data_IF_066080725488
#
_entry.id   IF_066080725488
#
_cell.length_a   1.000
_cell.length_b   1.000
_cell.length_c   1.000
_cell.angle_alpha   90.00
_cell.angle_beta   90.00
_cell.angle_gamma   90.00
#
_symmetry.space_group_name_H-M   'P 1'
#
loop_
_entity.id
_entity.type
_entity.pdbx_description
1 polymer ?
#
# COMPACT_ATOMS: atom_id res chain seq x y z
N UNK A 1 -75.66 -28.69 17.83
CA UNK A 1 -74.72 -29.12 16.61
C UNK A 1 -74.10 -27.76 15.94
N UNK A 2 -72.63 -28.59 16.35
CA UNK A 2 -71.77 -27.32 16.33
C UNK A 2 -71.05 -28.03 15.38
N UNK A 3 -70.51 -26.93 14.56
CA UNK A 3 -69.40 -26.64 13.67
C UNK A 3 -67.93 -26.51 13.71
N UNK A 4 -67.19 -27.33 14.18
CA UNK A 4 -65.56 -26.89 14.44
C UNK A 4 -64.81 -26.55 12.85
N UNK A 5 -64.61 -25.28 12.60
CA UNK A 5 -63.44 -24.99 11.68
C UNK A 5 -62.43 -24.84 12.08
N UNK A 6 -62.01 -25.82 11.31
CA UNK A 6 -60.32 -26.08 11.13
C UNK A 6 -59.86 -25.36 10.16
N UNK A 7 -58.68 -24.16 10.37
CA UNK A 7 -57.68 -23.42 10.03
C UNK A 7 -56.72 -24.00 9.37
N UNK A 8 -56.08 -24.58 8.55
CA UNK A 8 -54.85 -24.87 7.34
C UNK A 8 -54.10 -23.52 7.52
N UNK A 9 -53.24 -23.40 8.87
CA UNK A 9 -51.92 -22.23 7.99
C UNK A 9 -51.01 -23.15 6.91
N UNK A 10 -51.01 -22.39 6.11
CA UNK A 10 -49.83 -22.89 5.41
C UNK A 10 -49.02 -21.87 5.84
N UNK A 11 -47.51 -22.22 5.87
CA UNK A 11 -46.34 -21.56 6.30
C UNK A 11 -46.04 -21.05 4.85
N UNK A 12 -45.43 -20.24 4.56
CA UNK A 12 -44.81 -20.09 2.90
C UNK A 12 -43.31 -20.32 3.03
N UNK A 13 -42.77 -21.20 3.14
CA UNK A 13 -41.41 -20.74 3.16
C UNK A 13 -40.59 -20.15 2.12
N UNK A 14 -39.97 -19.04 2.40
CA UNK A 14 -39.32 -18.48 1.32
C UNK A 14 -37.74 -18.95 1.36
N UNK A 15 -37.84 -19.96 0.00
CA UNK A 15 -36.31 -19.80 -0.03
C UNK A 15 -35.29 -18.91 -0.99
N UNK A 16 -34.73 -18.27 0.26
CA UNK A 16 -33.88 -17.51 -0.73
C UNK A 16 -32.45 -18.13 -1.29
N UNK A 17 -32.41 -18.82 -2.62
CA UNK A 17 -31.46 -18.77 -3.31
C UNK A 17 -30.31 -17.78 -3.22
N UNK A 18 -29.54 -18.15 -2.52
CA UNK A 18 -27.94 -17.34 -2.56
C UNK A 18 -27.49 -17.61 -4.08
N UNK A 19 -27.59 -16.52 -4.99
CA UNK A 19 -27.07 -16.78 -6.40
C UNK A 19 -25.51 -16.67 -6.08
N UNK A 20 -24.60 -17.50 -5.95
CA UNK A 20 -23.49 -18.03 -5.80
C UNK A 20 -22.77 -17.89 -7.70
N UNK A 21 -22.96 -16.49 -7.88
CA UNK A 21 -22.25 -16.28 -9.36
C UNK A 21 -20.98 -16.82 -9.54
N UNK A 22 -20.91 -17.26 -10.69
CA UNK A 22 -19.35 -18.36 -10.75
C UNK A 22 -18.23 -17.04 -11.07
N UNK A 23 -17.69 -16.83 -10.14
CA UNK A 23 -16.74 -16.21 -10.67
C UNK A 23 -16.01 -16.01 -11.97
N UNK A 24 -15.73 -14.98 -12.71
CA UNK A 24 -15.31 -15.47 -14.31
C UNK A 24 -13.67 -16.05 -14.34
N UNK A 25 -13.80 -17.12 -15.11
CA UNK A 25 -12.35 -17.72 -15.18
C UNK A 25 -11.31 -17.31 -15.49
N UNK A 26 -11.72 -16.51 -16.43
CA UNK A 26 -10.35 -15.68 -16.80
C UNK A 26 -9.85 -14.34 -16.38
N UNK A 27 -8.94 -13.90 -17.16
CA UNK A 27 -8.21 -12.29 -16.55
C UNK A 27 -9.34 -11.28 -17.10
N UNK A 28 -9.63 -10.23 -16.42
CA UNK A 28 -10.61 -9.15 -16.94
C UNK A 28 -10.18 -8.04 -16.60
N UNK A 29 -9.62 -6.78 -17.65
CA UNK A 29 -9.24 -5.55 -17.70
C UNK A 29 -10.83 -4.79 -16.69
N UNK A 30 -10.72 -4.37 -15.46
CA UNK A 30 -11.70 -3.53 -14.96
C UNK A 30 -12.30 -4.32 -14.42
N UNK A 31 -11.93 -5.42 -13.91
CA UNK A 31 -12.80 -6.72 -13.45
C UNK A 31 -13.32 -6.46 -11.99
N UNK A 32 -13.81 -7.80 -11.53
CA UNK A 32 -14.24 -7.54 -9.85
C UNK A 32 -13.41 -7.71 -9.18
N UNK A 33 -13.21 -7.05 -8.05
CA UNK A 33 -12.08 -6.80 -6.84
C UNK A 33 -12.52 -7.63 -6.30
N UNK A 34 -11.43 -7.95 -5.26
CA UNK A 34 -11.80 -8.85 -4.12
C UNK A 34 -12.36 -8.16 -3.13
N UNK A 35 -12.88 -9.43 -2.33
CA UNK A 35 -14.20 -8.80 -0.71
C UNK A 35 -13.16 -9.13 0.05
N UNK A 36 -13.35 -8.13 1.48
CA UNK A 36 -14.42 -6.73 1.39
C UNK A 36 -13.82 -5.71 0.53
N UNK A 37 -14.06 -4.66 -0.02
CA UNK A 37 -13.60 -3.26 0.23
C UNK A 37 -13.81 -2.46 1.12
N UNK A 38 -12.98 -1.31 1.40
CA UNK A 38 -11.79 -1.56 0.58
C UNK A 38 -10.51 -2.58 0.16
N UNK A 39 -9.67 -2.22 -0.55
CA UNK A 39 -8.44 -3.26 -0.64
C UNK A 39 -7.68 -4.10 0.74
N UNK A 40 -7.93 -3.00 1.28
CA UNK A 40 -6.58 -3.28 2.77
C UNK A 40 -7.69 -3.48 3.56
N UNK A 41 -6.81 -3.80 4.86
CA UNK A 41 -7.29 -3.33 6.21
C UNK A 41 -8.27 -2.22 6.47
N UNK A 42 -9.37 -2.09 7.54
CA UNK A 42 -9.58 -1.11 7.76
C UNK A 42 -9.13 -0.03 8.32
N UNK A 43 -8.19 -0.08 8.63
CA UNK A 43 -7.18 0.09 9.42
C UNK A 43 -5.84 0.38 8.81
N UNK A 44 -5.59 0.22 7.55
CA UNK A 44 -4.74 0.68 6.70
C UNK A 44 -4.99 2.18 6.03
N UNK A 45 -3.65 2.84 6.14
CA UNK A 45 -3.56 4.21 6.33
C UNK A 45 -3.96 4.69 4.80
N UNK A 46 -4.29 3.62 3.93
CA UNK A 46 -5.34 4.19 2.38
C UNK A 46 -6.73 4.10 3.10
N UNK A 47 -7.08 3.95 4.29
CA UNK A 47 -8.49 3.76 4.75
C UNK A 47 -8.55 4.68 5.99
N UNK A 48 -7.82 5.11 6.79
CA UNK A 48 -7.78 5.85 7.57
C UNK A 48 -8.49 6.94 7.50
N UNK A 49 -9.49 7.73 8.44
CA UNK A 49 -10.20 8.43 8.34
C UNK A 49 -9.71 10.27 9.33
N UNK A 50 -8.80 11.06 8.23
CA UNK A 50 -8.10 11.84 8.83
C UNK A 50 -8.88 13.37 9.04
N UNK A 51 -9.89 12.97 8.97
CA UNK A 51 -10.83 14.56 9.11
C UNK A 51 -10.58 14.97 10.55
N UNK A 52 -10.04 14.86 12.01
CA UNK A 52 -9.83 15.07 13.17
C UNK A 52 -8.65 14.93 12.86
N UNK A 53 -7.83 14.68 12.16
CA UNK A 53 -6.19 14.33 12.48
C UNK A 53 -5.45 15.82 12.94
N UNK A 54 -4.67 16.27 13.92
CA UNK A 54 -3.92 17.57 13.98
C UNK A 54 -3.41 17.88 12.28
N UNK A 55 -3.54 19.74 12.38
CA UNK A 55 -2.76 20.14 11.30
C UNK A 55 -1.23 20.11 11.48
N UNK A 56 -0.39 20.17 10.25
CA UNK A 56 1.12 19.88 10.12
C UNK A 56 1.56 21.61 10.65
N UNK A 57 2.33 21.83 11.30
CA UNK A 57 2.90 23.46 11.38
C UNK A 57 3.28 24.29 10.08
N UNK A 58 3.75 23.45 9.13
CA UNK A 58 4.57 23.62 8.01
C UNK A 58 2.98 23.78 6.93
N UNK A 59 2.28 23.41 7.45
CA UNK A 59 1.08 23.25 6.16
C UNK A 59 0.91 24.16 5.54
N UNK A 60 0.77 25.47 5.79
CA UNK A 60 1.05 26.79 5.08
C UNK A 60 1.85 26.78 3.60
N UNK A 61 3.19 26.77 4.46
CA UNK A 61 4.31 26.58 3.44
C UNK A 61 4.12 25.28 2.46
N UNK A 62 3.83 24.34 2.51
CA UNK A 62 3.90 23.39 2.06
C UNK A 62 2.61 24.24 0.63
N UNK A 63 1.55 24.38 1.22
CA UNK A 63 0.54 24.64 0.02
C UNK A 63 0.91 25.68 -0.78
N UNK A 64 1.80 26.88 0.01
CA UNK A 64 2.54 27.63 -0.61
C UNK A 64 3.52 27.29 -1.98
N UNK A 65 4.15 26.16 -1.41
CA UNK A 65 4.94 25.49 -2.24
C UNK A 65 4.69 25.28 -3.74
N UNK A 66 3.57 24.50 -3.14
CA UNK A 66 2.47 23.98 -4.74
C UNK A 66 2.16 25.01 -5.67
N UNK A 67 1.84 26.22 -4.88
CA UNK A 67 1.04 27.69 -5.33
C UNK A 67 -0.55 27.42 -5.12
N UNK A 68 -0.90 28.19 -4.15
CA UNK A 68 -2.31 28.54 -3.57
C UNK A 68 -2.87 27.95 -4.72
N UNK A 69 -2.91 28.66 -5.54
CA UNK A 69 -3.90 29.02 -6.69
C UNK A 69 -3.69 27.54 -7.71
N UNK A 70 -2.73 26.79 -7.74
CA UNK A 70 -3.05 25.66 -8.14
C UNK A 70 -4.27 24.84 -8.22
N UNK A 71 -5.07 24.86 -9.60
CA UNK A 71 -6.12 23.69 -9.88
C UNK A 71 -6.11 21.67 -9.50
N UNK A 72 -7.09 21.58 -8.80
CA UNK A 72 -6.94 20.27 -9.00
C UNK A 72 -7.43 19.73 -10.26
N UNK A 73 -6.17 18.55 -11.14
CA UNK A 73 -7.07 17.76 -12.38
C UNK A 73 -7.58 16.33 -12.46
N UNK A 74 -8.52 15.70 -12.56
CA UNK A 74 -8.65 14.39 -12.90
C UNK A 74 -8.23 14.08 -14.01
N UNK A 75 -7.23 12.71 -13.54
CA UNK A 75 -6.50 12.22 -14.42
C UNK A 75 -7.18 10.81 -14.70
N UNK A 76 -8.38 10.85 -14.96
CA UNK A 76 -9.29 9.68 -15.20
C UNK A 76 -9.42 8.97 -16.41
N UNK A 77 -8.93 9.54 -17.66
CA UNK A 77 -9.37 9.30 -18.43
C UNK A 77 -10.90 9.41 -18.97
N UNK A 78 -11.23 8.33 -20.00
CA UNK A 78 -12.61 9.39 -20.53
C UNK A 78 -12.99 8.97 -21.77
N UNK A 79 -14.62 9.01 -22.62
CA UNK A 79 -14.73 8.71 -24.04
C UNK A 79 -13.73 9.34 -24.91
N UNK A 80 -13.74 10.84 -24.84
CA UNK A 80 -13.02 11.71 -25.44
C UNK A 80 -11.60 11.28 -25.61
N UNK A 81 -11.31 10.30 -25.33
CA UNK A 81 -9.55 10.25 -25.22
C UNK A 81 -9.03 9.21 -26.45
N UNK A 82 -8.15 9.74 -27.41
CA UNK A 82 -7.66 9.29 -28.37
C UNK A 82 -7.44 8.31 -27.86
N UNK A 83 -7.50 6.86 -28.99
CA UNK A 83 -7.35 5.24 -29.02
C UNK A 83 -6.18 5.19 -29.70
N UNK A 84 -5.19 4.99 -29.21
CA UNK A 84 -4.65 3.78 -27.83
C UNK A 84 -4.24 4.80 -26.93
N UNK A 85 -4.54 5.98 -27.41
CA UNK A 85 -3.41 6.81 -26.04
C UNK A 85 -4.63 7.50 -25.00
N UNK A 86 -4.74 6.88 -23.94
CA UNK A 86 -5.56 6.88 -22.72
C UNK A 86 -4.89 7.96 -21.30
N UNK A 87 -5.69 8.51 -20.64
CA UNK A 87 -5.35 8.61 -19.56
C UNK A 87 -6.52 7.88 -18.17
N UNK A 88 -5.86 7.95 -16.96
CA UNK A 88 -6.23 6.62 -16.54
C UNK A 88 -6.12 5.33 -16.37
N UNK A 89 -5.83 4.35 -15.00
CA UNK A 89 -4.91 3.42 -15.09
C UNK A 89 -6.05 2.20 -14.98
N UNK A 90 -5.66 1.49 -16.18
CA UNK A 90 -6.38 0.32 -16.14
C UNK A 90 -5.51 -0.77 -15.06
N UNK A 91 -6.77 -1.38 -14.59
CA UNK A 91 -6.19 -2.90 -13.34
C UNK A 91 -6.93 -4.00 -14.63
N UNK A 92 -6.45 -5.10 -14.19
CA UNK A 92 -6.65 -6.51 -14.46
C UNK A 92 -6.87 -7.38 -13.17
N UNK A 93 -8.35 -7.92 -13.64
CA UNK A 93 -8.48 -8.49 -12.21
C UNK A 93 -8.30 -10.08 -12.79
N UNK A 94 -7.57 -10.71 -11.96
CA UNK A 94 -6.98 -11.98 -13.00
C UNK A 94 -7.37 -13.16 -11.51
N UNK A 95 -7.64 -14.68 -12.07
CA UNK A 95 -8.07 -16.16 -10.93
C UNK A 95 -6.58 -16.38 -10.43
N UNK A 96 -6.92 -16.87 -9.53
CA UNK A 96 -5.61 -17.61 -8.41
C UNK A 96 -4.91 -18.53 -9.15
N UNK A 97 -5.55 -18.84 -11.08
CA UNK A 97 -4.94 -19.81 -11.01
C UNK A 97 -3.75 -19.41 -12.23
N UNK A 98 -4.30 -18.00 -12.59
CA UNK A 98 -3.24 -17.34 -13.46
C UNK A 98 -1.98 -17.69 -13.48
N UNK A 99 -0.80 -18.16 -14.71
CA UNK A 99 0.38 -18.58 -14.36
C UNK A 99 1.07 -17.20 -14.15
N UNK A 100 2.28 -17.91 -13.30
CA UNK A 100 3.14 -16.59 -13.11
C UNK A 100 4.04 -16.33 -14.28
N UNK A 101 4.12 -15.51 -14.81
CA UNK A 101 5.61 -15.13 -16.02
C UNK A 101 6.67 -14.55 -14.79
N UNK A 102 8.12 -14.70 -15.71
CA UNK A 102 9.53 -14.09 -15.41
C UNK A 102 9.00 -12.74 -15.73
N UNK A 103 9.42 -11.62 -14.83
CA UNK A 103 9.90 -10.03 -15.41
C UNK A 103 11.25 -9.67 -14.90
N UNK A 104 12.00 -9.26 -15.87
CA UNK A 104 13.08 -8.79 -16.10
C UNK A 104 13.14 -7.55 -15.56
N UNK A 105 13.85 -6.85 -14.71
CA UNK A 105 14.08 -5.36 -13.33
C UNK A 105 15.10 -4.71 -14.46
N UNK A 106 14.51 -3.65 -15.14
CA UNK A 106 16.08 -2.32 -15.53
C UNK A 106 16.26 -1.43 -15.22
N UNK A 107 15.54 -0.98 -14.02
CA UNK A 107 15.67 -0.04 -13.57
C UNK A 107 16.33 -0.10 -11.76
N UNK A 108 15.32 -0.60 -10.96
CA UNK A 108 15.16 -0.68 -9.78
C UNK A 108 14.73 -2.77 -9.33
N UNK A 109 15.96 -2.74 -9.74
CA UNK A 109 15.49 -4.56 -9.89
C UNK A 109 16.27 -4.84 -8.35
N UNK A 110 16.75 -4.38 -7.54
CA UNK A 110 17.29 -4.39 -6.04
C UNK A 110 16.11 -4.20 -5.09
N UNK A 111 15.49 -2.87 -5.70
CA UNK A 111 14.26 -2.93 -4.97
C UNK A 111 12.75 -3.80 -5.19
N UNK A 112 12.78 -4.34 -6.51
CA UNK A 112 11.79 -4.85 -6.90
C UNK A 112 11.52 -6.42 -6.05
N UNK A 113 10.30 -6.64 -6.21
CA UNK A 113 9.65 -8.03 -5.72
C UNK A 113 10.36 -9.06 -6.90
N UNK A 114 11.19 -10.26 -6.73
CA UNK A 114 11.68 -11.09 -7.93
C UNK A 114 11.67 -12.38 -7.76
N UNK A 115 11.31 -13.00 -7.20
CA UNK A 115 11.69 -14.45 -6.10
C UNK A 115 12.11 -14.56 -5.33
N UNK A 116 12.36 -13.31 -4.46
CA UNK A 116 13.05 -13.52 -3.19
C UNK A 116 12.47 -14.18 -2.14
N UNK A 117 12.62 -15.18 -0.81
CA UNK A 117 12.14 -15.99 -0.29
C UNK A 117 10.65 -15.34 0.68
N UNK A 118 9.95 -15.54 0.40
CA UNK A 118 8.60 -15.05 0.60
C UNK A 118 7.76 -14.58 -0.38
N UNK A 119 8.40 -14.26 -1.52
CA UNK A 119 7.69 -13.38 -2.64
C UNK A 119 7.19 -14.25 -3.80
N UNK A 120 6.58 -14.05 -4.62
CA UNK A 120 6.20 -14.90 -5.92
C UNK A 120 7.61 -14.74 -6.82
N UNK A 121 7.71 -15.73 -7.32
CA UNK A 121 8.52 -16.11 -8.51
C UNK A 121 8.18 -15.20 -9.52
N UNK A 122 7.17 -14.36 -10.00
CA UNK A 122 6.63 -13.85 -11.23
C UNK A 122 5.50 -12.84 -11.28
N UNK A 123 4.98 -12.32 -12.16
CA UNK A 123 3.86 -12.01 -12.01
C UNK A 123 2.80 -12.55 -13.06
N UNK A 124 1.21 -12.61 -12.09
CA UNK A 124 -0.07 -13.28 -13.14
C UNK A 124 -0.07 -11.73 -14.79
N UNK A 125 0.85 -12.19 -15.37
CA UNK A 125 0.48 -11.29 -16.82
C UNK A 125 -0.30 -12.40 -17.70
N UNK A 126 -1.40 -11.67 -17.69
CA UNK A 126 -2.19 -12.40 -19.28
C UNK A 126 -1.78 -12.43 -20.40
N UNK A 127 -1.54 -13.56 -21.54
CA UNK A 127 -1.18 -13.52 -22.50
C UNK A 127 -1.59 -12.57 -23.10
N UNK A 128 -2.67 -11.99 -23.57
CA UNK A 128 -3.53 -11.29 -24.26
C UNK A 128 -2.76 -9.88 -23.71
N UNK A 129 -2.56 -9.08 -23.02
CA UNK A 129 -1.56 -8.18 -22.22
C UNK A 129 -0.12 -7.73 -23.32
N UNK A 130 -0.17 -8.72 -23.97
CA UNK A 130 0.83 -8.72 -25.26
C UNK A 130 1.04 -7.78 -26.57
N UNK A 131 -1.18 -7.88 -26.96
CA UNK A 131 -1.31 -7.99 -28.05
C UNK A 131 -2.47 -6.88 -27.82
N UNK A 132 -2.83 -6.74 -27.21
CA UNK A 132 -4.54 -5.97 -27.10
C UNK A 132 -3.56 -4.97 -25.66
N UNK A 133 -5.08 -3.71 -26.50
CA UNK A 133 -4.86 -2.22 -25.49
C UNK A 133 -5.89 -2.62 -23.83
N UNK A 134 -5.20 -1.69 -23.29
CA UNK A 134 -6.04 -1.58 -21.79
C UNK A 134 -5.71 -2.61 -20.91
N UNK A 135 -4.36 -3.11 -21.34
CA UNK A 135 -4.15 -3.87 -19.85
C UNK A 135 -2.49 -2.99 -19.25
N UNK A 136 -2.07 -2.21 -19.95
CA UNK A 136 -1.13 -1.23 -19.50
C UNK A 136 -1.67 0.18 -19.50
N UNK A 137 -1.13 0.74 -18.12
CA UNK A 137 -1.56 2.41 -18.73
C UNK A 137 -1.20 3.27 -19.94
N UNK A 138 -1.56 4.07 -20.44
CA UNK A 138 -1.72 4.65 -21.89
C UNK A 138 -2.25 4.09 -23.37
N UNK A 139 -2.85 2.96 -22.80
CA UNK A 139 -3.91 2.72 -23.56
C UNK A 139 -3.16 1.71 -24.35
N UNK A 140 -1.94 1.06 -25.18
CA UNK A 140 -1.06 0.51 -25.96
C UNK A 140 -0.65 -0.83 -25.36
N UNK A 141 -0.79 -1.77 -26.11
CA UNK A 141 -0.24 -3.16 -25.78
C UNK A 141 0.95 -3.33 -25.43
N UNK A 142 1.15 -4.62 -24.71
CA UNK A 142 2.48 -4.67 -23.74
C UNK A 142 3.85 -4.62 -25.12
N UNK A 143 3.83 -5.41 -26.31
CA UNK A 143 3.95 -5.40 -27.05
C UNK A 143 5.01 -4.16 -28.30
N UNK A 144 3.48 -3.34 -27.85
CA UNK A 144 3.80 -1.45 -28.43
C UNK A 144 5.07 -0.62 -28.31
N UNK A 145 5.46 0.03 -29.10
CA UNK A 145 7.00 0.42 -28.77
C UNK A 145 6.20 2.37 -28.40
N UNK A 146 6.02 2.72 -27.44
CA UNK A 146 5.50 4.17 -27.02
C UNK A 146 6.32 4.33 -25.68
N UNK A 147 6.18 5.50 -24.75
CA UNK A 147 6.48 5.55 -24.11
C UNK A 147 5.93 6.02 -23.06
N UNK A 148 5.95 6.70 -21.45
CA UNK A 148 5.07 6.80 -20.74
C UNK A 148 6.00 6.40 -19.53
N UNK A 149 5.16 5.90 -18.35
CA UNK A 149 4.98 5.16 -17.39
C UNK A 149 4.93 3.64 -17.27
N UNK A 150 3.50 3.44 -18.20
CA UNK A 150 3.29 2.24 -18.35
C UNK A 150 2.94 1.12 -17.49
N UNK A 151 2.71 2.04 -16.19
CA UNK A 151 1.73 1.12 -15.37
C UNK A 151 1.07 -0.21 -15.79
N UNK A 152 1.31 -1.44 -15.07
CA UNK A 152 0.70 -2.26 -15.37
C UNK A 152 0.09 -2.78 -13.59
N UNK A 153 -1.81 -2.63 -13.41
CA UNK A 153 -1.97 -2.94 -12.05
C UNK A 153 -2.78 -4.28 -11.97
N UNK A 154 -2.63 -5.58 -11.30
CA UNK A 154 -2.87 -6.66 -11.64
C UNK A 154 -3.35 -7.16 -10.20
N UNK A 155 -4.85 -7.83 -10.01
CA UNK A 155 -5.29 -8.40 -8.92
C UNK A 155 -5.53 -9.69 -8.69
N UNK A 156 -5.02 -10.50 -7.87
CA UNK A 156 -5.17 -11.46 -7.50
C UNK A 156 -6.26 -11.73 -7.18
N UNK A 157 -7.49 -12.15 -7.31
CA UNK A 157 -9.46 -12.10 -6.24
C UNK A 157 -9.26 -13.34 -5.94
N UNK A 158 -8.23 -14.20 -5.94
CA UNK A 158 -8.62 -15.70 -5.19
C UNK A 158 -7.78 -15.55 -3.66
N UNK A 159 -6.38 -15.16 -4.30
CA UNK A 159 -5.39 -14.82 -3.07
C UNK A 159 -5.18 -13.14 -2.37
N UNK A 160 -6.20 -12.55 -2.86
CA UNK A 160 -6.08 -11.08 -2.56
C UNK A 160 -4.51 -10.56 -2.45
N UNK A 161 -3.57 -10.55 -3.24
CA UNK A 161 -2.58 -9.77 -3.77
C UNK A 161 -2.69 -9.09 -5.15
N UNK A 162 -2.01 -8.21 -4.69
CA UNK A 162 -1.85 -7.10 -5.96
C UNK A 162 -0.39 -7.16 -5.97
N UNK A 163 -0.43 -7.12 -7.69
CA UNK A 163 0.98 -6.83 -7.84
C UNK A 163 0.76 -5.33 -9.32
N UNK A 164 1.75 -4.87 -9.18
CA UNK A 164 2.04 -3.49 -9.83
C UNK A 164 3.24 -3.71 -10.56
N UNK A 165 3.42 -2.75 -11.68
CA UNK A 165 4.52 -3.35 -12.36
C UNK A 165 4.63 -1.31 -12.99
N UNK A 166 5.98 -0.85 -13.85
CA UNK A 166 6.38 0.26 -13.56
C UNK A 166 7.16 0.14 -15.09
N UNK A 167 7.08 1.35 -16.12
CA UNK A 167 8.17 0.57 -17.45
C UNK A 167 7.86 -0.43 -17.80
N UNK A 168 6.56 -0.82 -18.09
CA UNK A 168 6.13 -2.49 -18.64
C UNK A 168 5.80 -2.71 -20.21
N UNK A 169 6.88 -3.37 -20.11
CA UNK A 169 7.23 -4.24 -22.27
C UNK A 169 6.87 -5.24 -22.27
N UNK A 170 6.16 -5.81 -23.35
CA UNK A 170 7.13 -6.95 -24.03
C UNK A 170 7.95 -7.47 -24.79
N UNK A 171 9.28 -7.19 -24.79
CA UNK A 171 10.46 -7.29 -25.33
C UNK A 171 10.19 -8.58 -26.52
N UNK A 172 9.64 -8.50 -28.04
CA UNK A 172 9.51 -9.19 -29.01
C UNK A 172 10.26 -10.18 -29.33
N UNK A 173 11.64 -9.50 -28.86
CA UNK A 173 13.09 -9.99 -29.82
C UNK A 173 13.48 -10.77 -28.35
N UNK A 174 13.40 -10.56 -27.31
CA UNK A 174 13.83 -11.69 -26.30
C UNK A 174 13.03 -12.48 -25.60
N UNK A 175 11.55 -12.24 -26.51
CA UNK A 175 10.49 -13.05 -25.54
C UNK A 175 10.06 -13.04 -24.35
N UNK A 176 10.15 -12.00 -23.77
CA UNK A 176 10.02 -11.71 -22.47
C UNK A 176 9.08 -10.37 -21.62
N UNK A 177 8.92 -10.39 -20.35
CA UNK A 177 8.64 -9.69 -20.04
C UNK A 177 9.59 -8.49 -19.73
N UNK A 178 9.66 -7.00 -19.59
CA UNK A 178 10.68 -5.99 -18.63
C UNK A 178 9.79 -5.31 -18.35
N UNK A 179 10.31 -4.55 -16.94
CA UNK A 179 9.65 -3.47 -15.99
C UNK A 179 10.88 -2.64 -15.73
N UNK A 180 10.42 -1.20 -15.10
CA UNK A 180 11.49 -0.72 -14.54
C UNK A 180 11.56 -0.94 -13.34
N UNK A 181 10.27 -1.10 -12.50
CA UNK A 181 10.19 -1.72 -10.78
C UNK A 181 8.86 -3.11 -11.36
N UNK A 182 9.03 -3.81 -9.75
CA UNK A 182 7.44 -4.28 -9.32
C UNK A 182 7.44 -4.30 -8.11
N UNK A 183 6.20 -4.57 -7.42
CA UNK A 183 6.01 -4.46 -6.06
C UNK A 183 5.30 -5.92 -5.92
N UNK A 184 4.53 -6.45 -4.74
CA UNK A 184 3.70 -7.28 -4.62
C UNK A 184 2.80 -6.85 -3.29
N UNK A 185 1.79 -6.32 -3.46
CA UNK A 185 0.95 -6.32 -1.77
C UNK A 185 0.04 -7.47 -1.62
N UNK A 186 0.14 -8.28 -0.03
CA UNK A 186 -0.79 -8.85 0.30
C UNK A 186 -1.94 -7.88 0.95
N UNK A 187 -3.51 -7.79 0.49
CA UNK A 187 -4.71 -7.26 0.79
C UNK A 187 -4.85 -7.38 1.81
N UNK A 188 -4.55 -8.81 2.37
CA UNK A 188 -5.10 -8.53 3.67
C UNK A 188 -3.94 -8.36 5.02
N UNK A 189 -2.89 -7.50 4.77
CA UNK A 189 -1.97 -7.11 5.73
C UNK A 189 -1.99 -5.32 5.67
N UNK A 190 -1.63 -5.06 6.76
CA UNK A 190 -0.67 -3.54 6.74
C UNK A 190 0.91 -3.35 6.17
N UNK A 191 1.69 -4.37 5.58
CA UNK A 191 2.51 -4.46 5.59
C UNK A 191 2.83 -3.71 4.19
N UNK A 192 4.36 -2.75 4.93
CA UNK A 192 5.00 -1.84 3.90
C UNK A 192 6.01 -2.16 3.22
N UNK A 193 6.47 -1.57 2.34
CA UNK A 193 7.45 -2.31 1.74
C UNK A 193 8.99 -2.15 2.34
N UNK A 194 9.91 -2.79 2.29
CA UNK A 194 11.57 -1.99 3.06
C UNK A 194 11.36 -1.03 2.97
N UNK A 195 12.22 -0.52 4.32
CA UNK A 195 12.64 0.87 4.05
C UNK A 195 13.40 1.24 3.25
N UNK A 196 13.71 2.16 2.38
CA UNK A 196 14.32 2.73 0.89
C UNK A 196 13.73 2.32 -0.34
N UNK A 197 12.42 1.20 -0.12
CA UNK A 197 12.10 0.53 -1.83
C UNK A 197 11.40 1.00 -1.97
N UNK A 198 11.55 1.58 -3.51
CA UNK A 198 10.23 1.74 -4.27
C UNK A 198 9.37 0.82 -4.27
N UNK A 199 7.97 0.90 -5.07
CA UNK A 199 6.75 0.14 -5.59
C UNK A 199 6.85 0.56 -7.18
N UNK A 200 6.00 0.15 -7.76
CA UNK A 200 5.33 0.95 -9.02
C UNK A 200 5.07 2.32 -9.35
N UNK A 201 5.11 2.56 -7.95
CA UNK A 201 4.66 4.39 -7.56
C UNK A 201 6.16 4.59 -6.22
N UNK A 202 6.35 6.00 -6.92
CA UNK A 202 7.98 6.29 -6.46
C UNK A 202 7.76 6.78 -4.85
N UNK A 203 6.47 6.86 -4.22
CA UNK A 203 6.77 6.12 -2.53
C UNK A 203 6.50 5.27 -2.05
N UNK A 204 6.52 4.39 -3.19
CA UNK A 204 7.10 2.50 -2.26
C UNK A 204 5.39 2.82 -2.25
N UNK A 205 4.08 2.63 -2.36
CA UNK A 205 2.74 3.18 -1.99
C UNK A 205 2.14 1.93 -3.45
N UNK A 206 1.35 0.86 -2.81
CA UNK A 206 0.36 0.60 -3.68
C UNK A 206 -0.50 2.03 -5.03
N UNK A 207 -0.88 1.59 -5.37
CA UNK A 207 -0.89 2.10 -6.86
C UNK A 207 -2.67 2.19 -6.93
N UNK A 208 -2.97 1.14 -6.74
CA UNK A 208 -5.24 0.87 -7.10
C UNK A 208 -5.99 1.15 -5.98
N UNK A 209 -5.11 1.29 -4.66
CA UNK A 209 -5.99 1.23 -3.84
C UNK A 209 -6.28 2.83 -3.26
N UNK A 210 -5.44 3.63 -4.11
CA UNK A 210 -5.41 5.07 -4.19
C UNK A 210 -6.34 5.15 -5.62
N UNK A 211 -6.32 5.27 -6.51
CA UNK A 211 -6.95 5.26 -7.55
C UNK A 211 -8.50 5.73 -7.01
N UNK A 212 -9.05 6.76 -7.81
CA UNK A 212 -10.91 6.86 -8.03
C UNK A 212 -11.16 5.96 -9.02
N UNK A 213 -12.13 5.12 -8.42
CA UNK A 213 -12.58 3.96 -9.33
C UNK A 213 -14.37 4.53 -10.11
N UNK A 214 -14.78 4.16 -11.14
CA UNK A 214 -16.38 4.62 -11.78
C UNK A 214 -17.20 3.58 -10.72
N UNK A 215 -16.95 2.38 -10.81
CA UNK A 215 -17.71 1.51 -9.58
C UNK A 215 -18.27 2.17 -8.30
N UNK A 216 -17.23 2.79 -7.44
CA UNK A 216 -17.38 3.29 -6.24
C UNK A 216 -18.16 4.43 -6.01
N UNK A 217 -17.95 5.64 -7.85
CA UNK A 217 -18.31 7.17 -7.89
C UNK A 217 -19.60 6.77 -8.17
N UNK A 218 -20.13 5.78 -9.38
CA UNK A 218 -21.49 5.58 -9.54
C UNK A 218 -22.23 4.80 -8.60
N UNK A 219 -21.62 3.78 -7.45
CA UNK A 219 -22.25 2.99 -6.36
C UNK A 219 -23.18 3.45 -5.17
N UNK A 220 -24.04 2.88 -4.58
CA UNK A 220 -24.49 3.41 -3.07
C UNK A 220 -23.49 4.10 -2.33
N UNK A 221 -22.49 2.95 -2.22
CA UNK A 221 -22.26 3.02 -1.06
C UNK A 221 -20.88 4.41 -1.35
N UNK A 222 -20.75 5.22 -0.35
CA UNK A 222 -19.33 6.37 0.58
C UNK A 222 -18.07 5.85 -0.29
N UNK A 223 -17.36 6.19 -0.63
CA UNK A 223 -15.80 6.39 -0.91
C UNK A 223 -15.61 6.20 0.38
N UNK A 224 -14.08 5.22 0.94
CA UNK A 224 -13.88 4.97 2.13
C UNK A 224 -12.37 4.47 1.61
N UNK A 225 -11.73 5.13 1.12
CA UNK A 225 -10.48 5.83 1.19
C UNK A 225 -9.29 7.08 0.65
N UNK A 226 -8.63 7.22 0.60
CA UNK A 226 -7.72 8.34 0.38
C UNK A 226 -7.67 7.77 -1.18
N UNK A 227 -6.92 8.86 -1.66
CA UNK A 227 -6.56 8.89 -3.17
C UNK A 227 -4.78 9.47 -2.94
N UNK A 228 -4.61 8.68 -4.28
CA UNK A 228 -3.20 9.39 -4.35
C UNK A 228 -2.98 10.52 -5.48
N UNK A 229 -2.20 11.42 -5.28
CA UNK A 229 -2.04 12.19 -6.25
C UNK A 229 -0.26 13.07 -6.33
N UNK A 230 0.05 13.45 -7.65
CA UNK A 230 1.23 14.17 -7.76
C UNK A 230 1.72 15.30 -7.40
N UNK A 231 2.45 15.49 -7.59
CA UNK A 231 3.39 16.87 -7.09
C UNK A 231 4.42 17.02 -8.26
N UNK A 232 4.72 18.58 -8.68
CA UNK A 232 6.03 18.51 -9.89
C UNK A 232 7.40 18.15 -8.66
N UNK A 233 7.05 18.94 -7.57
CA UNK A 233 8.78 18.19 -6.81
C UNK A 233 8.17 17.17 -5.42
N UNK A 234 8.93 17.00 -4.99
CA UNK A 234 9.02 16.16 -3.52
C UNK A 234 10.51 16.49 -2.77
N UNK A 235 10.52 16.55 -1.49
CA UNK A 235 11.75 16.51 -0.46
C UNK A 235 11.47 15.12 0.47
N UNK A 236 12.44 14.25 0.11
CA UNK A 236 12.19 13.09 1.15
C UNK A 236 11.22 12.29 1.31
N UNK A 237 10.47 11.42 2.32
CA UNK A 237 9.57 10.77 2.59
C UNK A 237 9.40 10.79 4.42
N UNK A 238 7.88 10.12 4.27
CA UNK A 238 7.31 10.19 5.39
C UNK A 238 5.99 9.00 5.80
N UNK A 239 6.07 8.38 6.63
CA UNK A 239 4.78 7.58 6.73
C UNK A 239 3.56 7.79 6.11
N UNK A 240 3.35 7.31 5.20
CA UNK A 240 3.31 5.63 4.72
C UNK A 240 3.94 5.86 3.96
N UNK A 241 5.02 6.65 2.90
CA UNK A 241 5.88 6.31 2.26
C UNK A 241 6.70 5.52 2.72
N UNK A 242 8.02 4.85 1.94
CA UNK A 242 8.82 4.00 2.04
C UNK A 242 10.01 4.34 1.48
N UNK A 243 10.03 5.28 0.38
CA UNK A 243 10.54 5.95 -0.21
C UNK A 243 10.84 6.93 -1.12
N UNK A 244 11.57 7.55 -1.05
CA UNK A 244 11.47 9.40 -1.78
C UNK A 244 12.06 9.18 -3.25
N UNK A 245 11.70 10.60 -3.75
CA UNK A 245 12.02 10.63 -5.26
C UNK A 245 12.23 11.94 -5.29
N UNK A 246 13.09 13.21 -4.29
CA UNK A 246 13.43 14.23 -4.81
C UNK A 246 13.68 14.94 -3.36
N UNK A 247 14.71 15.99 -3.48
CA UNK A 247 15.41 16.81 -2.43
C UNK A 247 14.94 18.32 -2.70
N UNK A 248 13.59 18.53 -3.24
CA UNK A 248 13.41 19.59 -3.37
C UNK A 248 12.84 20.30 -2.35
N UNK A 249 13.80 21.56 -1.50
CA UNK A 249 13.49 22.47 -0.03
C UNK A 249 12.38 22.98 -0.10
N UNK A 250 11.68 22.60 0.95
CA UNK A 250 10.11 22.62 0.88
C UNK A 250 9.22 22.34 0.49
N UNK A 251 9.20 21.73 -0.69
CA UNK A 251 8.37 20.86 -1.47
C UNK A 251 7.83 19.52 -0.41
N UNK A 252 6.70 19.26 -0.09
CA UNK A 252 5.82 17.68 0.18
C UNK A 252 6.90 17.05 0.17
N UNK A 253 6.75 15.81 1.28
CA UNK A 253 7.55 14.69 1.02
C UNK A 253 6.40 13.43 0.50
N UNK A 254 7.47 12.50 0.32
CA UNK A 254 6.35 11.46 -0.62
C UNK A 254 5.88 10.74 0.88
N UNK A 255 4.49 10.45 0.55
CA UNK A 255 3.60 10.09 1.97
C UNK A 255 3.13 10.91 2.46
N UNK A 256 3.61 12.55 2.58
CA UNK A 256 2.36 13.75 2.86
C UNK A 256 1.03 13.68 2.73
N UNK A 257 -0.37 14.12 3.35
CA UNK A 257 -1.71 13.84 3.30
C UNK A 257 -1.56 15.23 3.69
N UNK A 258 -2.64 15.21 2.21
CA UNK A 258 -3.40 16.63 2.68
C UNK A 258 -5.20 15.88 2.71
N UNK A 259 -6.09 17.03 3.35
CA UNK A 259 -6.99 16.30 3.19
C UNK A 259 -7.84 18.06 2.60
N UNK A 260 -9.05 17.89 1.88
CA UNK A 260 -10.02 19.20 1.88
C UNK A 260 -10.29 19.84 3.12
N UNK A 261 -9.94 20.84 3.15
CA UNK A 261 -10.60 21.58 4.60
C UNK A 261 -12.01 21.59 4.54
N UNK A 262 -12.70 21.29 5.91
CA UNK A 262 -13.67 21.03 6.34
C UNK A 262 -15.19 21.69 6.17
N UNK A 263 -14.54 23.53 5.67
CA UNK A 263 -15.47 24.17 5.54
C UNK A 263 -16.12 24.19 4.32
N UNK A 264 -15.12 23.82 3.40
CA UNK A 264 -15.49 23.55 1.68
C UNK A 264 -17.09 23.60 1.23
N UNK A 265 -17.61 24.00 0.64
CA UNK A 265 -19.01 23.54 0.23
C UNK A 265 -19.34 22.99 -0.61
N UNK A 266 -19.87 22.25 -0.70
CA UNK A 266 -19.75 20.68 -1.87
C UNK A 266 -21.18 20.65 -2.35
N UNK A 267 -22.39 21.93 -1.35
CA UNK A 267 -23.48 21.75 -1.99
C UNK A 267 -23.79 21.73 -3.83
N UNK A 268 -23.26 22.74 -4.32
CA UNK A 268 -22.88 22.94 -6.17
C UNK A 268 -22.54 22.19 -6.58
N UNK A 269 -22.03 20.73 -6.38
CA UNK A 269 -21.20 19.61 -7.45
C UNK A 269 -22.59 18.84 -7.21
N UNK A 270 -22.25 18.20 -8.75
CA UNK A 270 -23.43 16.71 -8.64
C UNK A 270 -22.90 15.39 -7.53
N UNK A 271 -24.09 14.52 -7.14
CA UNK A 271 -24.27 13.81 -6.26
C UNK A 271 -22.79 12.87 -6.06
N UNK A 272 -22.32 12.96 -7.47
CA UNK A 272 -21.14 12.14 -8.07
C UNK A 272 -19.42 12.45 -7.63
N UNK A 273 -19.78 13.69 -7.92
CA UNK A 273 -18.57 14.40 -7.67
C UNK A 273 -18.29 15.00 -6.02
N UNK A 274 -19.35 15.22 -5.66
CA UNK A 274 -19.59 15.78 -3.95
C UNK A 274 -18.98 14.18 -3.27
N UNK A 275 -19.11 12.87 -3.91
CA UNK A 275 -18.88 11.89 -3.14
C UNK A 275 -17.57 11.84 -2.97
N UNK A 276 -16.40 12.54 -4.07
CA UNK A 276 -15.23 11.69 -4.98
C UNK A 276 -14.78 13.04 -3.54
N UNK A 277 -15.20 14.38 -3.27
CA UNK A 277 -14.97 15.36 -2.56
C UNK A 277 -14.80 15.39 -1.16
N UNK A 278 -16.25 14.42 -0.92
CA UNK A 278 -16.56 14.20 0.63
C UNK A 278 -15.44 13.10 0.87
N UNK A 279 -14.74 12.16 0.02
CA UNK A 279 -13.66 10.88 0.60
C UNK A 279 -12.62 12.29 0.80
N UNK A 280 -11.56 13.23 0.06
CA UNK A 280 -11.03 13.93 0.49
C UNK A 280 -10.95 14.59 1.50
N UNK A 281 -11.77 14.87 1.76
CA UNK A 281 -12.57 15.96 3.38
C UNK A 281 -12.17 14.55 4.37
N UNK A 282 -12.79 13.46 4.08
CA UNK A 282 -12.52 12.22 5.24
C UNK A 282 -11.15 11.40 5.21
N UNK A 283 -10.69 10.90 4.09
CA UNK A 283 -9.96 10.41 3.90
C UNK A 283 -8.25 11.12 3.26
N UNK A 284 -8.56 12.17 2.79
CA UNK A 284 -7.31 13.31 1.87
C UNK A 284 -6.99 12.37 0.78
N UNK A 285 -5.88 12.98 0.23
CA UNK A 285 -4.65 13.07 -0.24
C UNK A 285 -3.29 12.18 0.08
N UNK A 286 -2.85 11.32 -1.11
CA UNK A 286 -1.67 11.05 -0.74
C UNK A 286 -0.51 11.40 -1.84
N UNK A 287 0.99 11.68 -1.06
CA UNK A 287 1.62 12.06 -2.40
C UNK A 287 2.28 10.79 -2.28
N UNK A 288 2.16 10.37 -3.91
CA UNK A 288 2.72 9.18 -4.17
C UNK A 288 3.23 8.83 -5.15
N UNK A 289 3.73 10.13 -5.97
CA UNK A 289 4.71 10.11 -7.14
C UNK A 289 4.69 11.69 -7.66
N UNK A 290 5.85 11.68 -8.25
CA UNK A 290 6.31 13.61 -9.05
C UNK A 290 5.48 13.12 -10.20
N UNK A 291 5.36 14.56 -10.67
CA UNK A 291 4.75 14.89 -11.94
C UNK A 291 3.77 16.18 -11.84
N UNK A 292 2.16 16.01 -12.42
CA UNK A 292 2.12 17.69 -12.14
C UNK A 292 1.20 17.97 -10.55
N UNK A 293 1.74 19.03 -10.57
CA UNK A 293 1.04 19.56 -8.85
C UNK A 293 -0.95 19.29 -9.20
N UNK A 294 -1.25 18.59 -7.99
CA UNK A 294 -2.73 18.33 -7.76
C UNK A 294 -3.53 17.26 -9.30
N UNK A 295 -2.53 16.59 -9.76
CA UNK A 295 -2.90 15.45 -10.55
C UNK A 295 -3.92 14.27 -9.35
N UNK A 296 -5.10 13.95 -9.64
CA UNK A 296 -5.50 12.77 -8.85
C UNK A 296 -6.16 11.85 -9.80
N UNK A 297 -5.52 10.86 -9.54
CA UNK A 297 -5.40 9.27 -10.68
C UNK A 297 -6.83 8.97 -10.33
N UNK A 298 -7.03 8.44 -11.25
CA UNK A 298 -8.38 7.68 -11.38
C UNK A 298 -7.60 6.13 -12.38
N UNK A 299 -9.27 5.12 -12.11
CA UNK A 299 -9.08 4.17 -12.95
C UNK A 299 -9.26 4.42 -14.23
N UNK A 300 -8.36 4.06 -15.41
CA UNK A 300 -9.37 4.21 -16.82
C UNK A 300 -10.49 3.38 -16.73
N UNK A 301 -11.51 4.24 -17.56
CA UNK A 301 -12.90 4.04 -17.91
C UNK A 301 -13.53 5.23 -19.35
N UNK A 302 -13.99 4.37 -19.74
CA UNK A 302 -14.52 5.67 -20.81
C UNK A 302 -15.93 5.54 -20.77
N UNK A 303 -16.82 5.70 -19.19
CA UNK A 303 -17.61 6.07 -18.85
C UNK A 303 -17.52 7.17 -18.32
N UNK A 304 -16.44 8.16 -17.78
CA UNK A 304 -15.87 9.13 -17.09
C UNK A 304 -16.27 10.16 -18.26
N UNK A 305 -17.08 10.87 -17.64
CA UNK A 305 -17.48 12.39 -18.32
C UNK A 305 -16.65 13.38 -17.87
N UNK A 306 -15.59 14.13 -18.78
CA UNK A 306 -14.70 15.44 -18.42
C UNK A 306 -15.39 16.49 -18.70
N UNK A 307 -16.33 16.39 -19.21
CA UNK A 307 -17.12 18.25 -19.18
C UNK A 307 -17.97 18.28 -17.59
N UNK A 308 -17.96 17.24 -17.45
CA UNK A 308 -18.73 17.45 -15.58
C UNK A 308 -17.34 17.42 -14.66
N UNK A 309 -16.41 16.30 -15.20
CA UNK A 309 -15.44 16.35 -14.04
C UNK A 309 -14.24 17.76 -14.05
N UNK A 310 -13.77 17.26 -14.94
CA UNK A 310 -12.79 18.57 -15.51
C UNK A 310 -13.19 20.36 -14.59
N UNK A 311 -14.07 20.85 -15.00
CA UNK A 311 -14.73 21.74 -14.51
C UNK A 311 -14.65 22.02 -12.97
N UNK A 312 -15.33 20.84 -12.25
CA UNK A 312 -15.69 20.49 -11.19
C UNK A 312 -14.46 20.29 -10.06
N UNK A 313 -13.55 19.60 -10.68
CA UNK A 313 -12.03 19.64 -10.32
C UNK A 313 -11.01 21.28 -10.42
N UNK A 314 -11.03 21.72 -11.10
CA UNK A 314 -10.61 22.67 -11.46
C UNK A 314 -10.83 24.09 -11.09
N UNK A 315 -12.12 23.89 -10.23
CA UNK A 315 -12.71 25.00 -9.18
C UNK A 315 -12.50 24.70 -7.52
N UNK A 316 -11.64 23.21 -7.62
CA UNK A 316 -10.67 23.71 -6.07
C UNK A 316 -9.45 23.69 -6.24
N UNK A 317 -8.63 24.48 -5.37
CA UNK A 317 -7.28 24.60 -5.70
C UNK A 317 -6.77 24.22 -4.55
N UNK A 318 -5.05 23.66 -4.51
CA UNK A 318 -3.99 23.71 -3.09
C UNK A 318 -4.57 24.42 -2.56
N UNK A 319 -4.58 25.83 -2.23
CA UNK A 319 -5.67 26.55 -0.70
C UNK A 319 -6.50 26.00 -0.17
N UNK A 320 -7.34 25.41 -0.88
CA UNK A 320 -8.39 24.11 -0.24
C UNK A 320 -7.95 23.40 0.58
N UNK A 321 -7.16 22.86 0.69
CA UNK A 321 -6.23 21.76 1.26
C UNK A 321 -5.43 22.35 2.43
N UNK A 322 -5.14 21.74 2.93
CA UNK A 322 -4.45 21.89 4.30
C UNK A 322 -3.42 20.38 4.69
N UNK A 323 -2.34 20.45 4.88
CA UNK A 323 -1.40 19.28 5.32
C UNK A 323 -2.05 18.60 6.53
N UNK A 324 -1.94 17.60 6.86
CA UNK A 324 -2.12 16.38 8.04
C UNK A 324 -0.52 16.43 8.60
N UNK A 325 -0.57 16.66 9.75
CA UNK A 325 0.36 16.67 10.54
C UNK A 325 1.38 15.10 9.85
N UNK A 326 2.74 15.54 9.27
CA UNK A 326 3.83 14.77 9.04
C UNK A 326 3.81 13.26 9.46
N UNK A 327 3.66 12.58 9.03
CA UNK A 327 3.75 10.99 9.38
C UNK A 327 2.92 10.30 10.35
N UNK A 328 1.40 11.05 10.40
CA UNK A 328 0.78 11.30 11.37
C UNK A 328 -0.17 9.98 11.04
N UNK A 329 -0.88 9.22 12.34
CA UNK A 329 -1.31 7.81 12.57
C UNK A 329 -2.79 7.63 13.14
N UNK A 330 -3.71 7.20 12.69
CA UNK A 330 -4.82 7.08 13.96
C UNK A 330 -4.60 6.46 15.13
N UNK A 331 -4.70 7.43 16.19
CA UNK A 331 -4.74 6.74 17.25
C UNK A 331 -5.40 5.23 17.34
N UNK A 332 -4.62 4.68 18.37
CA UNK A 332 -5.43 3.48 18.12
C UNK A 332 -4.77 2.01 16.79
N UNK A 333 -4.45 2.48 15.86
CA UNK A 333 -3.59 1.86 14.74
C UNK A 333 -2.41 1.03 15.92
N UNK A 334 -2.31 0.69 17.16
CA UNK A 334 -1.46 0.07 17.46
C UNK A 334 -1.78 -1.08 16.79
N UNK A 335 -0.82 -1.49 15.96
CA UNK A 335 -1.03 -2.98 15.75
C UNK A 335 -0.50 -3.52 16.62
N UNK A 336 -0.66 -4.34 17.88
CA UNK A 336 0.27 -4.80 18.83
C UNK A 336 0.74 -6.32 18.51
N UNK A 337 2.02 -6.48 18.37
CA UNK A 337 2.88 -7.33 18.20
C UNK A 337 1.88 -8.79 18.50
N UNK A 338 1.90 -8.95 17.04
CA UNK A 338 0.68 -10.86 17.08
C UNK A 338 2.20 -11.61 17.43
N UNK A 339 2.32 -12.47 18.44
CA UNK A 339 2.88 -13.46 18.82
C UNK A 339 2.87 -14.71 18.19
N UNK A 340 3.77 -15.04 17.97
CA UNK A 340 4.07 -16.34 16.96
C UNK A 340 5.18 -16.85 16.47
N UNK A 341 4.95 -17.84 16.13
CA UNK A 341 7.00 -19.16 15.19
C UNK A 341 7.35 -17.76 14.71
N UNK A 342 7.78 -16.45 14.46
CA UNK A 342 8.93 -15.82 14.06
C UNK A 342 8.47 -14.69 14.77
N UNK A 343 7.94 -14.23 15.48
CA UNK A 343 7.51 -13.22 15.91
C UNK A 343 7.52 -12.94 17.49
N UNK A 344 8.66 -12.31 17.92
CA UNK A 344 8.73 -12.00 19.63
C UNK A 344 7.82 -10.98 19.87
N UNK A 345 7.19 -10.48 20.89
CA UNK A 345 6.44 -10.00 20.82
C UNK A 345 6.81 -9.47 22.40
N UNK A 346 7.67 -7.89 22.86
CA UNK A 346 7.94 -7.55 24.13
C UNK A 346 7.43 -5.87 24.82
N UNK A 347 7.33 -5.89 25.92
CA UNK A 347 7.10 -5.23 26.56
C UNK A 347 5.35 -4.90 26.57
N UNK A 348 5.03 -5.94 26.62
CA UNK A 348 3.21 -6.34 26.29
C UNK A 348 2.67 -5.83 25.08
N UNK A 349 3.76 -6.35 23.82
CA UNK A 349 3.20 -6.02 22.18
C UNK A 349 3.51 -5.06 22.09
N UNK A 350 3.89 -3.82 22.39
CA UNK A 350 4.86 -3.33 21.74
C UNK A 350 5.85 -2.72 21.07
N UNK A 351 6.88 -3.91 21.17
CA UNK A 351 7.99 -4.18 20.15
C UNK A 351 7.91 -5.35 19.63
N UNK A 352 7.88 -5.39 18.19
CA UNK A 352 7.92 -6.87 17.47
C UNK A 352 9.23 -6.79 17.10
N UNK A 353 10.21 -7.85 17.29
CA UNK A 353 11.34 -8.71 17.25
C UNK A 353 10.98 -9.57 15.88
N UNK A 354 11.87 -9.38 14.98
CA UNK A 354 12.34 -10.59 13.87
C UNK A 354 14.22 -11.04 13.92
N UNK A 355 13.95 -12.13 13.64
CA UNK A 355 15.64 -12.11 13.11
C UNK A 355 15.38 -13.19 12.15
N UNK A 356 16.24 -12.92 10.47
CA UNK A 356 16.60 -13.36 9.66
C UNK A 356 18.23 -13.88 9.62
N UNK A 357 18.27 -15.17 9.12
CA UNK A 357 19.64 -15.64 9.08
C UNK A 357 20.06 -16.35 7.71
N UNK A 358 21.42 -15.89 6.94
CA UNK A 358 22.00 -16.54 5.90
C UNK A 358 23.20 -17.47 6.21
N UNK A 359 23.38 -18.25 5.62
CA UNK A 359 24.67 -19.43 5.89
C UNK A 359 25.48 -18.95 4.93
N UNK A 360 26.74 -19.68 5.52
CA UNK A 360 28.04 -19.37 3.89
C UNK A 360 27.72 -20.06 2.98
N UNK A 361 26.85 -20.94 2.58
CA UNK A 361 26.34 -21.61 1.51
C UNK A 361 24.87 -21.42 0.88
N UNK A 362 24.79 -20.05 1.25
CA UNK A 362 23.07 -19.75 0.89
C UNK A 362 22.27 -19.98 0.93
N UNK A 363 21.83 -20.95 2.35
CA UNK A 363 20.36 -20.76 2.97
C UNK A 363 20.25 -19.97 3.41
N UNK A 364 19.15 -19.71 3.62
CA UNK A 364 18.53 -18.26 4.41
C UNK A 364 17.09 -18.89 5.03
N UNK A 365 16.80 -17.90 6.40
CA UNK A 365 15.29 -18.61 7.12
C UNK A 365 14.88 -17.27 7.68
N UNK A 366 13.70 -17.35 8.44
CA UNK A 366 13.16 -16.56 9.42
C UNK A 366 13.84 -17.26 10.98
N UNK A 367 14.08 -16.79 11.95
CA UNK A 367 14.29 -17.65 13.16
C UNK A 367 13.19 -17.76 13.71
N UNK A 368 12.96 -19.10 14.79
CA UNK A 368 11.62 -19.62 15.56
C UNK A 368 11.83 -18.43 16.95
N UNK A 369 10.82 -17.78 17.03
CA UNK A 369 11.00 -16.92 17.96
C UNK A 369 10.69 -17.74 19.83
N UNK A 370 10.84 -17.62 20.44
CA UNK A 370 10.89 -18.25 21.83
C UNK A 370 10.65 -17.12 23.15
N UNK A 371 9.38 -16.65 23.47
CA UNK A 371 9.46 -15.58 24.72
C UNK A 371 9.79 -16.30 25.85
N UNK A 372 10.57 -15.65 26.72
CA UNK A 372 11.35 -15.99 28.06
C UNK A 372 10.24 -15.10 29.37
N UNK A 373 10.53 -13.95 28.91
CA UNK A 373 9.53 -12.80 29.82
C UNK A 373 8.99 -11.74 29.05
N UNK A 374 8.49 -11.17 29.65
CA UNK A 374 7.39 -9.62 28.98
C UNK A 374 8.68 -8.67 28.26
N UNK A 375 9.81 -8.57 28.73
CA UNK A 375 10.66 -7.82 27.67
C UNK A 375 12.18 -8.58 26.80
N UNK A 376 12.19 -9.80 27.06
CA UNK A 376 13.10 -10.68 26.79
C UNK A 376 12.98 -11.62 25.53
N UNK A 377 13.68 -11.97 24.72
CA UNK A 377 13.23 -13.57 24.17
C UNK A 377 14.54 -14.28 23.56
N UNK A 378 14.32 -15.48 23.14
CA UNK A 378 15.37 -15.82 22.06
C UNK A 378 14.72 -16.28 20.73
N UNK A 379 15.72 -16.28 19.80
CA UNK A 379 15.41 -16.93 18.43
C UNK A 379 16.35 -18.35 18.43
N UNK A 380 16.07 -19.62 17.62
CA UNK A 380 16.62 -20.92 17.10
C UNK A 380 16.41 -20.63 15.93
N UNK A 381 17.86 -21.18 14.68
CA UNK A 381 17.41 -21.12 13.66
C UNK A 381 17.46 -22.72 12.49
N UNK A 382 18.09 -23.65 13.54
CA UNK A 382 17.89 -24.95 13.17
C UNK A 382 17.59 -25.98 13.75
N UNK A 383 17.93 -25.86 15.36
CA UNK A 383 17.32 -26.76 15.73
C UNK A 383 16.92 -26.37 17.33
N UNK A 384 15.45 -26.69 17.52
CA UNK A 384 14.72 -25.77 18.92
C UNK A 384 15.37 -26.05 19.89
N UNK A 385 16.68 -27.10 20.40
CA UNK A 385 17.07 -27.16 21.22
C UNK A 385 18.38 -26.39 21.35
N UNK A 386 18.29 -25.28 20.46
CA UNK A 386 20.15 -24.83 20.50
C UNK A 386 19.42 -23.18 19.92
N UNK A 387 19.46 -21.92 20.73
CA UNK A 387 19.19 -21.15 20.70
C UNK A 387 20.40 -20.45 20.12
N UNK A 388 20.35 -19.34 18.66
CA UNK A 388 21.11 -18.68 18.34
C UNK A 388 21.27 -16.90 19.03
N UNK A 389 20.31 -16.50 19.40
CA UNK A 389 19.89 -15.21 19.64
C UNK A 389 18.71 -14.84 20.83
N UNK A 390 19.62 -14.14 21.40
CA UNK A 390 18.96 -13.41 22.39
C UNK A 390 18.87 -12.59 22.48
N UNK A 391 17.50 -11.68 22.60
CA UNK A 391 17.24 -10.22 22.71
C UNK A 391 16.30 -9.83 23.35
N UNK A 392 16.24 -8.62 24.05
CA UNK A 392 15.83 -7.67 25.19
C UNK A 392 15.45 -6.45 24.26
N UNK A 393 14.16 -5.98 24.90
CA UNK A 393 13.96 -4.17 24.94
C UNK A 393 13.63 -3.58 26.30
N UNK A 394 14.46 -3.16 26.37
CA UNK A 394 14.02 -2.36 28.10
C UNK A 394 13.21 -0.76 27.93
N UNK A 395 12.15 -0.45 29.29
CA UNK A 395 12.02 0.51 28.97
C UNK A 395 13.13 1.59 29.87
N UNK A 396 13.36 2.72 29.21
CA UNK A 396 14.65 3.19 29.59
C UNK A 396 13.93 4.97 30.04
N UNK A 397 12.66 4.85 29.82
CA UNK A 397 11.82 6.41 29.71
C UNK A 397 12.81 6.95 30.97
N UNK A 398 12.45 6.58 32.03
CA UNK A 398 12.74 7.28 33.24
C UNK A 398 14.16 8.12 33.29
N UNK A 399 15.01 7.30 32.96
CA UNK A 399 16.37 7.40 32.69
C UNK A 399 17.07 8.14 31.50
N UNK A 400 16.45 8.38 29.86
CA UNK A 400 17.24 8.76 29.35
C UNK A 400 16.05 9.04 28.15
N UNK A 401 14.62 8.76 28.43
CA UNK A 401 13.65 8.99 27.62
C UNK A 401 14.01 8.27 26.24
N UNK A 402 13.86 6.83 26.46
CA UNK A 402 14.37 6.21 25.43
C UNK A 402 13.89 4.78 25.82
N UNK A 403 13.66 3.65 25.08
CA UNK A 403 13.90 2.31 24.71
C UNK A 403 14.77 2.10 24.46
N UNK A 404 15.45 0.99 24.93
CA UNK A 404 16.89 0.36 25.18
C UNK A 404 16.70 -0.92 24.39
N UNK A 405 17.66 -1.32 23.46
CA UNK A 405 17.84 -3.21 22.52
C UNK A 405 19.08 -3.09 23.17
N UNK A 406 19.11 -4.83 23.88
CA UNK A 406 20.16 -5.10 23.67
C UNK A 406 20.16 -6.60 23.11
N UNK A 407 21.11 -7.02 22.67
CA UNK A 407 21.05 -8.60 22.06
C UNK A 407 22.61 -8.91 21.58
N UNK A 408 22.28 -10.52 21.80
CA UNK A 408 23.78 -11.27 21.84
C UNK A 408 23.14 -12.60 21.29
N UNK A 409 24.09 -13.35 20.21
CA UNK A 409 24.06 -14.51 19.79
C UNK A 409 25.32 -15.34 19.98
N UNK A 410 24.70 -16.75 19.61
CA UNK A 410 25.97 -17.89 19.37
C UNK A 410 26.08 -18.55 19.00
N UNK A 411 26.15 -17.44 17.24
CA UNK A 411 26.55 -17.72 16.07
C UNK A 411 27.34 -17.03 15.22
N UNK A 412 27.68 -17.40 13.97
CA UNK A 412 28.60 -17.12 12.96
C UNK A 412 28.21 -16.76 11.68
N UNK A 413 26.72 -17.30 11.63
CA UNK A 413 25.72 -17.19 10.05
C UNK A 413 25.57 -15.77 10.53
N UNK A 414 25.06 -15.15 9.12
CA UNK A 414 24.76 -13.51 8.78
C UNK A 414 23.26 -13.79 9.91
N UNK A 415 23.37 -12.38 10.43
CA UNK A 415 21.94 -12.70 11.01
C UNK A 415 21.62 -10.87 10.74
N UNK A 416 20.44 -11.02 10.72
CA UNK A 416 19.92 -9.71 10.12
C UNK A 416 18.12 -9.48 11.48
N UNK A 417 18.69 -8.50 12.51
CA UNK A 417 17.89 -8.45 13.60
C UNK A 417 17.15 -7.59 13.31
N UNK A 418 15.57 -7.52 12.82
CA UNK A 418 14.71 -6.25 13.16
C UNK A 418 13.96 -5.84 14.57
N UNK A 419 13.99 -4.87 15.22
CA UNK A 419 12.84 -4.45 16.23
C UNK A 419 11.87 -3.29 15.80
N UNK A 420 10.75 -3.70 15.85
CA UNK A 420 9.50 -2.24 15.45
C UNK A 420 9.13 -2.18 16.61
N UNK A 421 8.78 -0.54 16.87
CA UNK A 421 7.95 -0.11 17.91
C UNK A 421 6.70 -0.39 17.08
N UNK A 422 5.98 -0.86 17.67
CA UNK A 422 4.16 -1.29 16.75
C UNK A 422 3.78 0.18 17.20
N UNK A 423 3.39 1.12 18.15
CA UNK A 423 3.11 2.23 18.29
C UNK A 423 3.25 3.45 17.54
N UNK A 424 4.66 3.87 17.11
CA UNK A 424 5.23 4.34 16.10
C UNK A 424 6.31 3.93 14.76
N UNK A 425 5.99 2.76 14.76
CA UNK A 425 6.24 2.15 13.15
C UNK A 425 7.91 2.11 13.39
N UNK A 426 8.05 2.46 14.21
CA UNK A 426 9.86 3.01 14.22
C UNK A 426 10.76 1.56 14.38
N UNK A 427 11.28 1.35 13.06
CA UNK A 427 12.40 0.13 13.40
C UNK A 427 13.66 0.63 13.40
N UNK A 428 14.23 -0.56 14.16
CA UNK A 428 15.98 -0.64 13.95
C UNK A 428 16.27 -1.80 13.62
N UNK A 429 16.96 -1.95 12.81
CA UNK A 429 17.91 -3.48 12.41
C UNK A 429 19.00 -3.15 12.51
N UNK A 430 19.59 -4.27 13.17
CA UNK A 430 21.32 -4.89 13.21
C UNK A 430 21.52 -6.02 12.77
N UNK A 431 22.63 -5.87 12.06
CA UNK A 431 23.28 -6.79 11.24
C UNK A 431 24.61 -7.60 12.02
N UNK A 432 24.75 -9.02 12.25
CA UNK A 432 25.88 -9.58 12.22
C UNK A 432 26.17 -9.93 10.93
N UNK A 433 27.89 -9.66 10.45
CA UNK A 433 28.03 -9.74 9.08
C UNK A 433 28.48 -11.77 9.42
N UNK A 434 28.40 -12.30 7.86
CA UNK A 434 28.47 -13.69 7.51
C UNK A 434 29.94 -14.10 8.54
N UNK A 435 30.34 -14.87 8.84
CA UNK A 435 31.48 -15.76 9.29
C UNK A 435 32.14 -14.73 10.67
N UNK A 436 31.27 -14.32 10.90
CA UNK A 436 31.37 -13.01 11.87
C UNK A 436 30.89 -13.53 13.64
N UNK A 437 31.73 -13.83 14.66
CA UNK A 437 31.02 -13.91 15.86
C UNK A 437 30.37 -13.11 16.58
N UNK A 438 29.10 -13.27 17.16
CA UNK A 438 28.01 -12.12 17.42
C UNK A 438 27.98 -11.30 18.46
N UNK A 439 28.51 -10.00 17.97
CA UNK A 439 29.18 -8.91 19.33
C UNK A 439 27.30 -8.62 19.61
N UNK A 440 27.48 -8.40 21.68
CA UNK A 440 26.95 -7.90 21.93
C UNK A 440 26.32 -6.39 21.10
N UNK A 441 24.91 -6.35 20.72
CA UNK A 441 24.25 -4.88 20.52
C UNK A 441 23.90 -4.50 22.19
N UNK A 442 24.48 -3.08 22.22
CA UNK A 442 23.77 -2.57 23.45
C UNK A 442 23.42 -0.80 23.10
N UNK A 443 22.32 -0.96 22.52
CA UNK A 443 21.87 0.26 22.14
C UNK A 443 20.92 1.03 22.91
N UNK A 444 21.49 1.85 23.90
CA UNK A 444 20.30 2.53 24.56
C UNK A 444 19.97 4.00 24.35
N UNK A 445 20.02 4.42 23.32
CA UNK A 445 19.25 5.13 22.68
C UNK A 445 18.43 4.89 21.06
N UNK A 446 18.04 3.32 21.41
CA UNK A 446 17.29 2.70 20.16
C UNK A 446 15.90 3.58 19.66
N UNK A 447 14.92 3.66 20.68
CA UNK A 447 13.63 4.42 20.38
C UNK A 447 13.52 5.40 21.08
N UNK A 448 13.25 6.75 20.67
CA UNK A 448 12.94 8.10 21.14
C UNK A 448 11.12 8.10 21.14
N UNK A 449 10.58 6.90 21.37
CA UNK A 449 9.83 6.68 21.34
C UNK A 449 8.56 6.80 23.05
N UNK A 450 9.19 7.38 23.85
CA UNK A 450 8.23 7.02 25.51
C UNK A 450 7.13 7.89 25.34
N UNK A 451 6.10 7.50 26.46
CA UNK A 451 5.07 8.57 26.41
C UNK A 451 5.00 9.94 26.73
#
# INVERSE_FOLDING_TARGET
>A
MNRKNTGLSLAVVSLFAALLGASPSGAQPNGPLPQPLPLFPPDNWWNADVSAAPLDAGSAGFIQHIGGGTPLHPDFGGDADPFPETYGMPYVSVPGTQPLVPVTFTEFGGESDAGAPGRPAGYPIPDEAKTQPHYIEGGYSGAASNSGDRHMLLVDRDHRLLFELYHTHFNTGLNRWEAGSGAVFDLASNSRRPEGWTSADAAGLAILPGLVRYDEVFGSEPIRHAFRFTVDASNSHVFPASHDAGEAIGALPMGARLRLKAGTDLSGYTPEVRKIFQAMKTYGLIVADNGSDMFIQGTYDTRWDNDVLNPAFASLHASDFEVVQLGWKPSGTDHPCVSGDRSLCLNKGRFEVQADWTTPNGQSGTGHAVPLTSDTGTFWFFNNANFEVVVKVLEGCATNNRYWVFAGGLTNVRVHLTVRDTRTDTTKQYTNPQNTAFRPIQDTVAFATCP
#
